data_IF_940496286924
#
_entry.id   IF_940496286924
#
_cell.length_a   1.000
_cell.length_b   1.000
_cell.length_c   1.000
_cell.angle_alpha   90.00
_cell.angle_beta   90.00
_cell.angle_gamma   90.00
#
_symmetry.space_group_name_H-M   'P 1'
#
loop_
_entity.id
_entity.type
_entity.pdbx_description
1 polymer ?
#
# COMPACT_ATOMS: atom_id res chain seq x y z
N UNK A 1 32.30 25.36 -14.49
CA UNK A 1 31.74 25.29 -13.38
C UNK A 1 31.85 24.04 -12.62
N UNK A 2 32.00 23.93 -11.33
CA UNK A 2 32.38 23.06 -10.33
C UNK A 2 31.20 22.20 -9.94
N UNK A 3 31.05 20.67 -10.14
CA UNK A 3 29.99 20.25 -9.51
C UNK A 3 29.58 19.99 -8.11
N UNK A 4 28.16 20.11 -8.02
CA UNK A 4 28.30 20.03 -6.41
C UNK A 4 28.51 18.70 -5.68
N UNK A 5 29.01 19.30 -5.11
CA UNK A 5 30.00 17.21 -3.88
C UNK A 5 28.57 16.81 -3.66
N UNK A 6 28.74 15.31 -4.04
CA UNK A 6 27.33 14.52 -3.71
C UNK A 6 27.37 14.23 -2.66
N UNK A 7 25.81 14.36 -2.24
CA UNK A 7 24.79 14.50 -1.10
C UNK A 7 25.17 13.15 -0.57
N UNK A 8 26.09 13.20 0.64
CA UNK A 8 26.75 11.36 1.27
C UNK A 8 25.85 11.11 2.18
N UNK A 9 24.43 11.09 1.67
CA UNK A 9 23.35 10.30 2.69
C UNK A 9 22.73 9.56 1.52
N UNK A 10 21.52 8.21 1.70
CA UNK A 10 20.82 7.65 1.37
C UNK A 10 19.38 8.42 0.90
N UNK A 11 19.55 8.76 -0.94
CA UNK A 11 18.51 9.13 -1.42
C UNK A 11 17.48 8.26 -0.74
N UNK A 12 16.21 9.48 -0.79
CA UNK A 12 14.74 8.45 -0.21
C UNK A 12 13.68 8.88 -1.62
N UNK A 13 13.06 7.28 -1.60
CA UNK A 13 12.28 7.24 -3.02
C UNK A 13 10.75 6.95 -2.20
N UNK A 14 9.99 7.80 -2.57
CA UNK A 14 8.53 7.37 -2.41
C UNK A 14 8.18 6.25 -3.96
N UNK A 15 7.34 5.36 -3.35
CA UNK A 15 6.23 4.69 -4.45
C UNK A 15 5.13 4.41 -4.27
N UNK A 16 4.52 5.37 -5.03
CA UNK A 16 2.99 4.62 -5.35
C UNK A 16 2.38 3.84 -5.91
N UNK A 17 1.85 3.21 -5.34
CA UNK A 17 1.27 1.60 -6.07
C UNK A 17 -0.68 1.44 -5.75
N UNK A 18 -0.52 0.94 -6.65
CA UNK A 18 -1.97 -0.04 -6.75
C UNK A 18 -2.11 -1.46 -6.97
N UNK A 19 -2.81 -2.50 -6.00
CA UNK A 19 -3.03 -3.82 -6.85
C UNK A 19 -4.36 -4.38 -6.35
N UNK A 20 -4.48 -5.40 -7.50
CA UNK A 20 -5.53 -6.31 -6.71
C UNK A 20 -5.39 -7.30 -5.56
N UNK A 21 -5.56 -7.48 -4.91
CA UNK A 21 -5.37 -8.24 -3.71
C UNK A 21 -5.79 -10.03 -3.58
N UNK A 22 -6.40 -9.90 -4.40
CA UNK A 22 -6.73 -11.72 -4.75
C UNK A 22 -5.59 -12.62 -4.78
N UNK A 23 -4.87 -12.30 -5.38
CA UNK A 23 -3.69 -13.41 -5.20
C UNK A 23 -3.06 -13.73 -4.62
N UNK A 24 -2.35 -12.43 -3.34
CA UNK A 24 -1.96 -12.07 -1.81
C UNK A 24 -2.73 -12.48 -0.49
N UNK A 25 -1.62 -12.83 -0.11
CA UNK A 25 -1.66 -12.89 1.73
C UNK A 25 -1.15 -11.93 2.37
N UNK A 26 -1.79 -10.69 1.62
CA UNK A 26 -2.10 -9.27 2.23
C UNK A 26 -0.82 -8.46 1.86
N UNK A 27 -0.57 -7.50 2.39
CA UNK A 27 0.98 -6.58 2.09
C UNK A 27 1.86 -7.48 2.77
N UNK A 28 2.31 -7.63 4.07
CA UNK A 28 3.39 -7.94 4.88
C UNK A 28 3.87 -9.42 4.34
N UNK A 29 5.18 -9.03 4.18
CA UNK A 29 6.04 -10.27 3.92
C UNK A 29 5.76 -11.69 5.09
N UNK A 30 5.88 -12.68 4.37
CA UNK A 30 5.59 -14.16 5.25
C UNK A 30 6.43 -15.06 4.46
N UNK A 31 7.03 -16.24 5.20
CA UNK A 31 7.80 -16.95 4.77
C UNK A 31 7.32 -17.63 3.49
N UNK A 32 5.95 -18.22 3.76
CA UNK A 32 5.60 -19.23 2.65
C UNK A 32 4.24 -18.68 2.01
N UNK A 33 4.05 -17.49 1.70
CA UNK A 33 2.87 -16.68 0.79
C UNK A 33 3.82 -15.93 0.49
N UNK A 34 2.76 -15.65 -1.06
CA UNK A 34 2.83 -14.65 -2.07
C UNK A 34 1.96 -13.55 -0.95
N UNK A 35 2.68 -12.22 -0.98
CA UNK A 35 2.46 -11.18 -0.50
C UNK A 35 2.85 -9.63 -1.74
N UNK A 36 2.46 -8.85 -1.45
CA UNK A 36 3.14 -7.40 -1.85
C UNK A 36 3.89 -6.77 -1.62
N UNK A 37 3.85 -6.60 -1.03
CA UNK A 37 5.40 -6.16 0.35
C UNK A 37 6.53 -7.23 -0.28
N UNK A 38 6.68 -8.93 -0.63
CA UNK A 38 7.42 -9.71 -0.77
C UNK A 38 7.87 -9.73 -2.28
N UNK A 39 6.37 -9.46 -2.92
CA UNK A 39 7.14 -8.92 -4.79
C UNK A 39 7.83 -7.61 -5.19
N UNK A 40 7.21 -6.22 -4.37
CA UNK A 40 8.03 -5.24 -4.05
C UNK A 40 9.55 -5.38 -3.72
N UNK A 41 9.76 -6.23 -2.63
CA UNK A 41 11.08 -6.34 -2.61
C UNK A 41 11.86 -7.21 -2.70
N UNK A 42 11.72 -8.06 -4.01
CA UNK A 42 11.93 -8.60 -5.02
C UNK A 42 12.26 -8.12 -6.06
N UNK A 43 11.56 -7.26 -6.38
CA UNK A 43 11.31 -6.13 -7.61
C UNK A 43 12.64 -5.06 -8.03
N UNK A 44 12.70 -4.75 -6.40
CA UNK A 44 13.60 -3.53 -5.98
C UNK A 44 14.95 -4.07 -5.56
N UNK A 45 14.90 -5.09 -4.68
CA UNK A 45 16.19 -5.99 -5.52
C UNK A 45 16.88 -6.33 -6.05
N UNK A 46 16.26 -7.13 -6.74
CA UNK A 46 16.28 -7.18 -8.43
C UNK A 46 17.17 -5.94 -9.13
N UNK A 47 16.48 -4.70 -9.27
CA UNK A 47 17.08 -3.65 -9.96
C UNK A 47 18.18 -3.22 -9.07
N UNK A 48 18.62 -2.92 -7.39
CA UNK A 48 19.59 -2.59 -6.87
C UNK A 48 20.69 -3.83 -6.41
N UNK A 49 20.53 -5.02 -7.24
CA UNK A 49 21.75 -6.19 -7.16
C UNK A 49 22.05 -6.04 -5.85
N UNK A 50 21.14 -5.47 -4.80
CA UNK A 50 21.41 -6.07 -3.19
C UNK A 50 20.16 -6.41 -2.43
N UNK A 51 19.44 -6.93 -1.19
CA UNK A 51 18.61 -7.10 -0.97
C UNK A 51 17.75 -6.23 -0.36
N UNK A 52 17.14 -5.42 -0.49
CA UNK A 52 16.13 -4.22 0.19
C UNK A 52 14.85 -4.75 0.50
N UNK A 53 14.32 -3.96 1.86
CA UNK A 53 12.77 -3.85 2.73
C UNK A 53 12.00 -2.21 2.11
N UNK A 54 11.31 -2.61 1.49
CA UNK A 54 10.41 -1.53 1.05
C UNK A 54 9.02 -1.13 2.25
N UNK A 55 9.28 -0.22 2.84
CA UNK A 55 8.30 0.67 4.12
C UNK A 55 6.67 0.70 3.65
N UNK A 56 5.83 0.22 3.87
CA UNK A 56 4.76 0.79 3.43
C UNK A 56 3.86 1.20 4.59
N UNK A 57 2.79 2.05 4.07
CA UNK A 57 1.80 3.34 4.60
C UNK A 57 0.91 2.62 5.92
N UNK A 58 0.47 1.35 5.08
CA UNK A 58 -0.23 0.42 6.03
C UNK A 58 -0.08 -1.23 5.34
N UNK A 59 -0.18 -1.74 6.42
CA UNK A 59 -1.08 -3.28 5.93
C UNK A 59 -2.39 -3.47 5.59
N UNK A 60 -2.41 -4.32 4.69
CA UNK A 60 -3.66 -4.76 4.17
C UNK A 60 -3.50 -6.36 4.37
N UNK A 61 -4.55 -6.89 4.82
CA UNK A 61 -4.99 -8.22 4.88
C UNK A 61 -5.27 -8.95 3.85
N UNK A 62 -5.38 -10.46 3.74
CA UNK A 62 -5.44 -11.28 2.61
C UNK A 62 -7.07 -10.85 1.50
N UNK A 63 -6.25 -10.63 0.57
CA UNK A 63 -7.34 -10.19 -0.86
C UNK A 63 -8.07 -8.95 -0.64
N UNK A 64 -7.38 -8.12 0.14
CA UNK A 64 -7.68 -6.72 -0.06
C UNK A 64 -7.28 -5.61 -1.15
N UNK A 65 -7.60 -5.41 -1.90
CA UNK A 65 -7.21 -4.26 -2.57
C UNK A 65 -6.94 -2.69 -2.25
N UNK A 66 -5.54 -2.54 -3.02
CA UNK A 66 -5.22 -1.19 -2.82
C UNK A 66 -5.45 0.05 -4.45
N UNK A 67 -5.72 1.02 -3.99
CA UNK A 67 -6.00 2.34 -5.14
C UNK A 67 -4.56 3.23 -4.73
N UNK A 68 -3.85 2.97 -3.74
CA UNK A 68 -3.10 3.60 -3.30
C UNK A 68 -2.18 3.56 -2.04
N UNK A 69 -2.00 2.51 -2.35
CA UNK A 69 -0.74 2.28 -0.97
C UNK A 69 0.86 2.94 -1.67
N UNK A 70 1.35 3.71 -0.48
CA UNK A 70 2.42 4.35 0.11
C UNK A 70 3.62 3.53 0.53
N UNK A 71 5.04 2.96 -0.57
CA UNK A 71 5.77 2.46 0.20
C UNK A 71 6.94 3.44 0.10
N UNK A 72 8.24 3.11 0.88
CA UNK A 72 9.53 3.82 0.87
C UNK A 72 10.34 2.96 0.81
N UNK A 73 11.67 3.43 0.31
CA UNK A 73 12.99 2.65 0.92
C UNK A 73 13.80 4.08 0.65
N UNK A 74 14.92 3.45 0.79
CA UNK A 74 16.66 4.29 0.29
C UNK A 74 17.60 3.66 -0.69
N UNK A 75 18.05 4.64 -1.78
CA UNK A 75 19.15 3.68 -2.35
C UNK A 75 20.25 4.86 -2.22
N UNK A 76 21.29 4.76 -2.85
CA UNK A 76 22.79 4.71 -2.62
C UNK A 76 23.55 5.52 -3.50
N UNK A 77 22.46 5.67 -4.65
CA UNK A 77 23.20 6.81 -5.84
C UNK A 77 22.06 7.21 -6.53
N UNK A 78 22.15 8.53 -7.65
CA UNK A 78 21.50 8.71 -8.55
C UNK A 78 20.96 7.65 -9.73
N UNK A 79 21.83 7.23 -10.28
CA UNK A 79 21.62 5.77 -11.08
C UNK A 79 20.95 5.00 -10.56
N UNK A 80 20.69 4.69 -9.20
CA UNK A 80 20.03 3.41 -8.20
C UNK A 80 18.41 4.69 -8.63
N UNK A 81 18.17 5.37 -7.95
CA UNK A 81 17.35 6.42 -8.00
C UNK A 81 16.68 6.30 -9.85
N UNK A 82 17.31 6.54 -10.57
CA UNK A 82 16.92 6.52 -12.21
C UNK A 82 16.27 5.22 -12.20
N UNK A 83 16.94 4.05 -12.12
CA UNK A 83 16.53 2.75 -12.33
C UNK A 83 15.82 2.33 -12.16
N UNK A 84 15.29 2.68 -10.60
CA UNK A 84 13.97 2.39 -9.64
C UNK A 84 12.79 2.78 -10.57
N UNK A 85 12.85 4.12 -10.85
CA UNK A 85 11.67 4.94 -11.38
C UNK A 85 11.69 4.29 -13.15
N UNK A 86 13.04 4.01 -13.79
CA UNK A 86 12.95 3.56 -15.25
C UNK A 86 12.28 1.96 -15.26
N UNK A 87 12.24 1.05 -14.50
CA UNK A 87 12.49 0.17 -14.15
C UNK A 87 11.47 -0.51 -13.72
N UNK A 88 10.77 -0.41 -12.40
CA UNK A 88 10.32 -1.07 -11.66
C UNK A 88 8.85 -1.12 -12.09
N UNK A 89 8.20 -1.09 -12.31
CA UNK A 89 7.22 -1.05 -13.21
C UNK A 89 7.26 -2.11 -14.06
N UNK A 90 7.85 -2.39 -14.87
CA UNK A 90 8.43 -3.51 -15.72
C UNK A 90 8.42 -4.82 -15.05
N UNK A 91 9.13 -4.53 -13.70
CA UNK A 91 9.67 -5.98 -12.96
C UNK A 91 8.60 -6.28 -12.21
N UNK A 92 7.60 -5.84 -11.69
CA UNK A 92 6.65 -6.13 -10.87
C UNK A 92 5.35 -6.83 -11.90
N UNK A 93 4.57 -7.99 -11.40
CA UNK A 93 4.20 -8.70 -11.86
C UNK A 93 2.44 -7.83 -11.92
N UNK A 94 1.93 -8.50 -13.10
CA UNK A 94 0.74 -7.53 -13.79
C UNK A 94 -0.16 -7.48 -12.20
N UNK A 95 -0.73 -7.90 -11.66
CA UNK A 95 -1.47 -7.46 -10.48
C UNK A 95 -0.72 -6.24 -9.44
N UNK A 96 0.12 -5.79 -9.42
CA UNK A 96 0.58 -4.44 -8.48
C UNK A 96 1.29 -3.31 -9.79
N UNK A 97 0.71 -2.60 -9.88
CA UNK A 97 0.70 -1.25 -10.53
C UNK A 97 1.67 0.14 -9.54
N UNK A 98 2.80 0.34 -10.58
CA UNK A 98 3.38 1.69 -10.35
C UNK A 98 2.66 2.71 -10.57
N UNK A 99 2.73 3.45 -10.11
CA UNK A 99 2.03 5.18 -10.28
C UNK A 99 3.20 6.40 -9.89
N UNK A 100 3.75 5.61 -9.55
CA UNK A 100 5.12 6.43 -9.24
C UNK A 100 6.04 6.18 -8.24
N UNK A 101 7.09 7.21 -8.79
CA UNK A 101 8.37 7.03 -8.14
C UNK A 101 9.32 7.84 -8.09
N UNK A 102 9.44 8.93 -6.50
CA UNK A 102 9.65 10.14 -6.77
C UNK A 102 10.91 10.24 -5.34
N UNK A 103 11.93 11.39 -5.17
CA UNK A 103 12.61 11.63 -4.46
C UNK A 103 11.74 11.97 -3.49
N UNK A 104 12.37 12.19 -2.70
CA UNK A 104 11.79 12.58 -1.10
C UNK A 104 12.36 13.23 0.11
N UNK A 105 11.99 13.49 1.07
CA UNK A 105 13.07 14.10 2.44
C UNK A 105 13.36 13.07 2.52
N UNK A 106 14.89 12.45 3.25
CA UNK A 106 15.67 11.15 3.60
C UNK A 106 14.85 10.88 5.00
N UNK A 107 14.24 12.29 5.78
CA UNK A 107 13.20 12.01 6.61
C UNK A 107 11.78 11.17 6.73
N UNK A 108 11.29 11.21 5.27
CA UNK A 108 10.04 10.78 4.96
C UNK A 108 10.30 9.48 5.13
N UNK A 109 8.74 8.94 5.96
CA UNK A 109 8.67 7.31 6.39
C UNK A 109 7.11 7.78 5.68
N UNK A 110 7.16 6.20 4.95
CA UNK A 110 5.54 6.44 4.33
C UNK A 110 4.30 5.73 5.50
N UNK A 111 4.88 5.38 6.58
CA UNK A 111 3.75 4.97 7.43
C UNK A 111 3.69 6.09 8.61
N UNK A 112 5.00 6.64 9.02
CA UNK A 112 4.47 7.70 10.51
C UNK A 112 4.24 8.68 10.35
N UNK A 113 4.36 9.14 8.93
CA UNK A 113 4.19 10.49 8.26
C UNK A 113 2.85 10.90 7.34
N UNK A 114 2.29 9.62 7.47
CA UNK A 114 0.64 9.91 6.79
C UNK A 114 0.05 9.88 7.82
N UNK A 115 -0.59 11.57 7.61
CA UNK A 115 -1.85 12.24 8.22
C UNK A 115 -3.01 11.19 8.42
N UNK A 116 -3.47 10.43 7.61
CA UNK A 116 -4.96 9.70 7.36
C UNK A 116 -4.71 8.95 6.28
N UNK A 117 -5.43 7.98 6.25
CA UNK A 117 -5.74 6.64 5.92
C UNK A 117 -7.48 6.71 4.98
N UNK A 118 -7.60 6.09 3.66
CA UNK A 118 -9.33 6.08 3.51
C UNK A 118 -9.41 4.82 2.71
N UNK A 119 -10.54 3.89 3.31
CA UNK A 119 -10.55 2.68 2.47
C UNK A 119 -11.89 2.76 1.93
N UNK A 120 -12.35 2.24 1.55
CA UNK A 120 -13.85 2.03 0.50
C UNK A 120 -13.94 0.29 0.37
N UNK A 121 -15.48 0.41 0.97
CA UNK A 121 -15.98 -1.24 0.67
C UNK A 121 -16.97 -0.79 -0.19
N UNK A 122 -16.76 -1.54 -1.57
CA UNK A 122 -18.03 -1.75 -2.61
C UNK A 122 -19.47 -2.74 -2.47
N UNK A 123 -20.41 -2.29 -2.31
CA UNK A 123 -21.36 -3.38 -1.92
C UNK A 123 -21.75 -3.31 -3.14
N UNK A 124 -22.86 -4.46 -3.48
CA UNK A 124 -23.14 -4.58 -4.95
C UNK A 124 -24.55 -5.48 -4.71
N UNK A 125 -25.76 -4.84 -4.78
CA UNK A 125 -27.18 -5.82 -4.59
C UNK A 125 -27.38 -6.03 -6.22
N UNK A 126 -27.24 -7.54 -5.91
CA UNK A 126 -27.59 -8.15 -6.94
C UNK A 126 -26.29 -8.72 -7.90
N UNK A 127 -26.12 -8.80 -8.74
CA UNK A 127 -25.25 -9.70 -9.54
C UNK A 127 -24.88 -8.97 -11.04
N UNK A 128 -23.98 -8.38 -10.85
CA UNK A 128 -23.29 -7.43 -12.10
C UNK A 128 -21.66 -8.07 -12.42
N UNK A 129 -21.72 -8.81 -13.44
CA UNK A 129 -20.24 -9.02 -13.98
C UNK A 129 -19.29 -8.05 -14.35
N UNK A 130 -19.71 -6.81 -14.10
CA UNK A 130 -18.96 -6.00 -14.92
C UNK A 130 -18.17 -4.69 -13.84
N UNK A 131 -18.91 -4.70 -12.48
CA UNK A 131 -18.56 -4.51 -11.05
C UNK A 131 -17.76 -5.66 -10.12
N UNK A 132 -16.64 -5.86 -10.55
CA UNK A 132 -15.46 -6.80 -9.87
C UNK A 132 -14.97 -6.26 -8.67
N UNK A 133 -14.63 -7.03 -7.47
CA UNK A 133 -14.10 -6.68 -6.36
C UNK A 133 -15.13 -5.81 -5.18
N UNK A 134 -16.69 -6.83 -5.35
CA UNK A 134 -17.63 -5.96 -4.84
C UNK A 134 -18.04 -6.83 -4.03
N UNK A 135 -18.23 -6.79 -2.40
CA UNK A 135 -19.29 -7.72 -2.17
C UNK A 135 -20.99 -7.64 -2.43
N UNK A 136 -21.29 -9.21 -3.00
CA UNK A 136 -22.31 -8.97 -3.32
C UNK A 136 -23.04 -9.66 -2.38
N UNK A 137 -24.33 -8.86 -1.75
CA UNK A 137 -25.33 -8.77 -1.32
C UNK A 137 -26.97 -9.64 -1.95
N UNK A 138 -27.41 -10.61 -1.07
CA UNK A 138 -28.63 -10.46 -1.15
C UNK A 138 -29.77 -9.89 -0.53
N UNK A 139 -30.83 -9.07 -1.48
CA UNK A 139 -31.86 -8.47 -0.68
C UNK A 139 -31.18 -6.64 -0.60
N UNK A 140 -32.42 -6.12 0.20
CA UNK A 140 -32.52 -4.61 -0.05
C UNK A 140 -31.57 -3.42 0.99
N UNK A 141 -31.04 -2.89 1.12
CA UNK A 141 -30.29 -2.00 2.02
C UNK A 141 -30.73 -0.90 2.16
N UNK A 142 -31.22 -0.47 3.87
CA UNK A 142 -31.99 0.51 4.21
C UNK A 142 -30.84 1.77 4.32
N UNK A 143 -30.27 2.31 3.19
CA UNK A 143 -29.10 3.06 3.44
C UNK A 143 -29.60 4.22 4.04
N UNK A 144 -30.47 4.78 4.53
CA UNK A 144 -30.98 5.92 5.42
C UNK A 144 -30.76 5.30 6.86
N UNK A 145 -31.28 4.25 7.48
CA UNK A 145 -30.37 3.90 8.76
C UNK A 145 -28.99 3.50 8.95
N UNK A 146 -28.18 3.24 7.14
CA UNK A 146 -26.55 3.46 7.53
C UNK A 146 -26.33 4.65 7.64
N UNK A 147 -26.63 5.45 7.50
CA UNK A 147 -25.71 7.10 7.30
C UNK A 147 -26.22 7.12 8.90
N UNK A 148 -27.46 7.03 9.04
CA UNK A 148 -27.60 7.58 10.62
C UNK A 148 -27.02 6.73 11.56
N UNK A 149 -26.58 5.59 11.23
CA UNK A 149 -25.37 4.64 12.38
C UNK A 149 -23.63 4.91 11.82
N UNK A 150 -23.53 5.62 10.40
CA UNK A 150 -22.27 5.90 10.31
C UNK A 150 -22.19 7.20 10.67
N UNK A 151 -23.19 8.10 11.06
CA UNK A 151 -23.21 9.65 12.03
C UNK A 151 -22.06 9.60 13.34
N UNK A 152 -22.13 8.22 13.91
CA UNK A 152 -22.56 7.96 15.25
C UNK A 152 -20.65 7.54 15.33
N UNK A 153 -19.95 7.17 13.66
CA UNK A 153 -18.42 6.62 13.88
C UNK A 153 -17.71 8.02 13.61
N UNK A 154 -17.95 9.62 13.54
CA UNK A 154 -17.67 11.02 13.27
C UNK A 154 -16.80 11.19 15.04
N UNK A 155 -15.47 11.43 14.85
CA UNK A 155 -14.68 12.28 15.51
C UNK A 155 -13.77 11.06 16.19
N UNK A 156 -13.62 10.97 17.19
CA UNK A 156 -12.52 10.55 18.35
C UNK A 156 -13.70 9.26 18.91
N UNK A 157 -13.20 7.92 18.95
CA UNK A 157 -13.82 6.71 20.05
C UNK A 157 -12.92 6.41 20.06
N UNK A 158 -12.90 5.29 21.09
CA UNK A 158 -12.90 4.13 21.60
C UNK A 158 -13.10 2.56 20.22
N UNK A 159 -12.73 2.30 19.45
CA UNK A 159 -12.84 1.68 18.71
C UNK A 159 -12.82 -0.21 18.91
N UNK A 160 -12.71 -0.42 20.14
CA UNK A 160 -12.54 -1.64 20.67
C UNK A 160 -13.23 -3.30 20.41
N UNK A 161 -14.48 -2.64 20.14
CA UNK A 161 -15.35 -3.52 19.50
C UNK A 161 -15.39 -3.66 18.12
N UNK A 162 -14.52 -3.32 17.52
CA UNK A 162 -14.10 -3.72 15.64
C UNK A 162 -12.77 -3.96 15.58
N UNK A 163 -11.98 -3.94 16.84
CA UNK A 163 -10.66 -4.67 16.78
C UNK A 163 -10.81 -6.27 16.45
N UNK A 164 -10.06 -6.63 16.00
CA UNK A 164 -9.72 -8.40 16.29
C UNK A 164 -9.31 -8.64 17.57
N UNK A 165 -9.66 -9.34 18.24
CA UNK A 165 -9.67 -9.87 19.21
C UNK A 165 -7.67 -9.83 19.38
N UNK A 166 -7.16 -9.98 18.74
CA UNK A 166 -5.68 -10.10 18.27
C UNK A 166 -4.93 -9.05 18.50
N UNK A 167 -5.71 -8.03 18.68
CA UNK A 167 -5.11 -6.60 18.18
C UNK A 167 -5.35 -6.49 19.67
N UNK A 168 -5.97 -6.48 20.59
CA UNK A 168 -6.31 -5.86 22.26
C UNK A 168 -5.18 -6.52 23.04
N UNK A 169 -3.68 -5.95 22.85
CA UNK A 169 -2.61 -6.35 23.80
C UNK A 169 -2.37 -5.28 24.06
N UNK A 170 -2.45 -4.86 25.41
CA UNK A 170 -1.88 -3.44 26.59
C UNK A 170 -0.65 -2.81 25.99
#
# INVERSE_FOLDING_TARGET
MKGLPGSDGPIRLKIDLAYVGDGFHGWQMQRDHRTVQGELARACSRLLGRDVMPVGAGRTDRGVHARGQVAHLSVRTDNEAERMHGALSRVLPADVEVRGVNRVSPSFNARRTAVSRRYSYNLLLGRDLFRPHSWQLSGGLDTAAMDRACSDFMGSHVFASFCKSSSLRD
#
